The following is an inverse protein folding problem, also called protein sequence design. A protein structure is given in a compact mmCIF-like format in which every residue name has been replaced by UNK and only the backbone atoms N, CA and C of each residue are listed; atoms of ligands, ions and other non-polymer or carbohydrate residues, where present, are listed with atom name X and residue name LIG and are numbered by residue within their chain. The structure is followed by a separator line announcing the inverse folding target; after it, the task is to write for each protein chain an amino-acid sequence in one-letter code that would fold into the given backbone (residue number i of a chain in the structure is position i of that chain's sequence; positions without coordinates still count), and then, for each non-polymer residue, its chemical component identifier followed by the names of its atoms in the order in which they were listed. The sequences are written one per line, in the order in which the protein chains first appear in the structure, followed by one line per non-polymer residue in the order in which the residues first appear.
data_IF_772103710891
#
_entry.id   IF_772103710891
#
_cell.length_a   1.000
_cell.length_b   1.000
_cell.length_c   1.000
_cell.angle_alpha   90.00
_cell.angle_beta   90.00
_cell.angle_gamma   90.00
#
_symmetry.space_group_name_H-M   'P 1'
#
loop_
_entity.id
_entity.type
_entity.pdbx_description
1 polymer ?
#
# COMPACT_ATOMS: atom_id res chain seq x y z
N UNK A 1 -8.73 -13.88 2.57
CA UNK A 1 -7.07 -13.85 2.50
C UNK A 1 -7.07 -14.63 1.19
N UNK A 2 -7.74 -14.91 0.64
CA UNK A 2 -7.26 -15.58 -0.88
C UNK A 2 -7.40 -15.13 -2.02
N UNK A 3 -7.31 -13.62 -2.18
CA UNK A 3 -6.74 -12.75 -3.00
C UNK A 3 -5.44 -12.27 -2.41
N UNK A 4 -4.94 -12.16 -1.05
CA UNK A 4 -3.70 -11.67 -0.64
C UNK A 4 -2.71 -13.18 -0.80
N UNK A 5 -2.92 -14.31 -0.73
CA UNK A 5 -2.72 -15.63 -1.09
C UNK A 5 -2.08 -15.87 -2.43
N UNK A 6 -3.02 -15.60 -2.90
CA UNK A 6 -3.15 -15.63 -4.77
C UNK A 6 -2.06 -14.80 -5.47
N UNK A 7 -2.04 -13.44 -5.17
CA UNK A 7 -1.08 -12.33 -5.32
C UNK A 7 0.02 -12.63 -4.74
N UNK A 8 0.43 -13.17 -3.69
CA UNK A 8 1.94 -13.11 -3.10
C UNK A 8 2.52 -14.53 -3.77
N UNK A 9 1.65 -15.39 -4.81
CA UNK A 9 2.18 -16.38 -5.17
C UNK A 9 2.71 -15.97 -6.40
N UNK A 10 2.24 -14.72 -6.56
CA UNK A 10 3.08 -14.51 -8.04
C UNK A 10 4.18 -14.01 -8.43
N UNK A 11 5.05 -13.88 -7.26
CA UNK A 11 6.08 -13.14 -7.02
C UNK A 11 7.22 -13.89 -6.49
N UNK A 12 8.60 -13.84 -7.34
CA UNK A 12 9.36 -14.70 -6.74
C UNK A 12 10.67 -13.47 -5.35
N UNK A 13 9.59 -13.87 -4.49
CA UNK A 13 10.61 -12.83 -3.41
C UNK A 13 11.65 -13.48 -2.81
N UNK A 14 12.67 -14.48 -3.27
CA UNK A 14 13.56 -14.74 -2.70
C UNK A 14 14.44 -13.81 -3.67
N UNK A 15 13.94 -13.77 -4.75
CA UNK A 15 14.84 -13.22 -5.82
C UNK A 15 15.06 -11.60 -5.89
N UNK A 16 14.41 -10.83 -4.69
CA UNK A 16 14.23 -9.56 -4.37
C UNK A 16 14.79 -9.16 -3.00
N UNK A 17 15.69 -8.07 -3.59
CA UNK A 17 16.48 -7.53 -2.72
C UNK A 17 15.69 -6.48 -1.64
N UNK A 18 15.20 -6.93 -0.32
CA UNK A 18 14.85 -6.27 0.71
C UNK A 18 15.57 -4.86 0.90
N UNK A 19 14.78 -3.80 2.10
CA UNK A 19 15.56 -2.69 2.09
C UNK A 19 15.91 -3.34 3.47
N UNK A 20 16.33 -4.35 4.22
CA UNK A 20 16.93 -5.04 5.38
C UNK A 20 17.99 -5.95 5.06
N UNK A 21 18.42 -5.31 3.56
CA UNK A 21 19.90 -6.08 3.04
C UNK A 21 20.08 -7.79 2.43
N UNK A 22 18.54 -8.24 3.01
CA UNK A 22 18.63 -9.86 2.82
C UNK A 22 17.66 -10.08 1.78
N UNK A 23 17.55 -11.24 1.38
CA UNK A 23 16.33 -11.44 0.46
C UNK A 23 14.65 -11.13 1.07
N UNK A 24 14.00 -11.08 0.34
CA UNK A 24 12.15 -10.43 0.57
C UNK A 24 11.71 -11.74 0.90
N UNK A 25 12.04 -12.86 0.96
CA UNK A 25 11.13 -14.05 1.04
C UNK A 25 10.41 -13.66 2.24
N UNK A 26 10.76 -13.32 3.22
CA UNK A 26 10.32 -12.93 4.50
C UNK A 26 9.01 -12.16 4.66
N UNK A 27 8.54 -11.08 3.68
CA UNK A 27 7.60 -10.22 3.28
C UNK A 27 6.32 -10.99 3.12
N UNK A 28 6.74 -12.20 2.38
CA UNK A 28 5.37 -12.89 2.16
C UNK A 28 4.95 -13.84 3.35
N UNK A 29 5.29 -13.65 4.18
CA UNK A 29 4.88 -14.68 5.70
C UNK A 29 4.34 -13.05 5.74
N UNK A 30 5.52 -11.93 6.52
CA UNK A 30 5.05 -10.53 7.16
C UNK A 30 3.57 -10.49 6.10
N UNK A 31 3.47 -9.96 5.39
CA UNK A 31 2.20 -9.59 4.87
C UNK A 31 0.65 -10.27 4.71
N UNK A 32 0.93 -11.56 4.74
CA UNK A 32 0.04 -12.49 5.26
C UNK A 32 -0.36 -12.39 6.94
N UNK A 33 0.39 -11.76 7.71
CA UNK A 33 0.77 -11.85 9.30
C UNK A 33 -0.29 -10.81 9.33
N UNK A 34 -0.02 -9.07 8.52
CA UNK A 34 -1.00 -8.41 8.71
C UNK A 34 -2.02 -8.09 8.66
N UNK A 35 -2.18 -8.92 6.92
CA UNK A 35 -3.65 -8.91 6.20
C UNK A 35 -4.76 -9.79 7.33
N UNK A 36 -3.55 -10.63 7.97
CA UNK A 36 -4.59 -11.68 9.23
C UNK A 36 -5.22 -11.04 10.24
N UNK A 37 -4.16 -9.65 10.47
CA UNK A 37 -4.65 -9.42 11.78
C UNK A 37 -5.87 -8.64 12.15
N UNK A 38 -6.20 -8.64 13.47
CA UNK A 38 -7.47 -8.71 14.15
C UNK A 38 -7.19 -7.32 15.21
N UNK A 39 -5.83 -7.53 15.78
CA UNK A 39 -5.33 -6.34 16.46
C UNK A 39 -4.81 -5.08 16.24
N UNK A 40 -4.51 -4.30 16.87
CA UNK A 40 -3.18 -3.65 16.43
C UNK A 40 -2.06 -4.15 17.34
N UNK A 41 -1.97 -5.04 18.00
CA UNK A 41 -0.72 -5.30 18.96
C UNK A 41 -0.22 -6.80 17.66
N UNK A 42 -1.11 -7.00 16.97
CA UNK A 42 -0.62 -8.07 15.87
C UNK A 42 0.23 -7.64 14.81
N UNK A 43 -0.46 -6.18 14.70
CA UNK A 43 -0.01 -5.26 13.22
C UNK A 43 1.65 -4.95 14.12
N UNK A 44 1.70 -4.42 14.91
CA UNK A 44 2.71 -3.10 15.23
C UNK A 44 4.02 -4.57 15.63
N UNK A 45 3.59 -5.65 16.19
CA UNK A 45 4.14 -7.06 15.87
C UNK A 45 5.48 -7.13 14.54
N UNK A 46 4.51 -6.81 13.12
CA UNK A 46 5.16 -6.77 12.02
C UNK A 46 5.35 -5.51 11.44
N UNK A 47 7.01 -5.35 11.26
CA UNK A 47 7.60 -3.77 10.51
C UNK A 47 7.85 -4.03 9.31
N UNK A 48 6.50 -3.46 8.19
CA UNK A 48 7.12 -3.86 6.98
C UNK A 48 7.76 -2.24 6.32
N UNK A 49 7.78 -0.96 7.26
CA UNK A 49 9.11 0.12 6.98
C UNK A 49 10.15 -0.49 7.37
N UNK A 50 11.14 0.13 6.33
CA UNK A 50 12.59 -0.11 6.37
C UNK A 50 12.70 -1.34 5.51
N UNK A 51 12.01 -2.11 5.06
CA UNK A 51 12.04 -3.54 3.91
C UNK A 51 11.54 -3.01 2.65
N UNK A 52 10.23 -2.24 2.69
CA UNK A 52 9.94 -1.86 1.35
C UNK A 52 9.91 -0.64 1.34
N UNK A 53 9.70 0.88 2.38
CA UNK A 53 10.40 2.18 2.09
C UNK A 53 10.87 2.18 3.28
N UNK A 54 11.68 3.63 3.00
CA UNK A 54 12.09 4.10 4.52
C UNK A 54 12.36 5.65 3.54
N UNK A 55 13.52 6.06 3.28
CA UNK A 55 13.95 7.13 2.32
C UNK A 55 13.30 7.61 0.93
N UNK A 56 13.43 6.09 0.42
CA UNK A 56 13.23 5.86 -1.10
C UNK A 56 12.46 4.37 -0.76
N UNK A 57 11.84 3.81 -2.35
CA UNK A 57 11.14 2.41 -2.43
C UNK A 57 12.33 2.01 -2.82
N UNK A 58 12.13 0.54 -2.07
CA UNK A 58 13.14 -0.69 -2.53
C UNK A 58 12.47 -1.82 -3.89
N UNK A 59 13.48 -2.46 -3.77
CA UNK A 59 12.87 -3.74 -5.08
C UNK A 59 11.94 -4.37 -4.59
N UNK A 60 11.26 -4.94 -3.37
CA UNK A 60 10.21 -5.38 -3.04
C UNK A 60 8.53 -3.89 -3.28
N UNK A 61 8.93 -3.26 -3.81
CA UNK A 61 7.75 -2.07 -3.59
C UNK A 61 6.72 -2.32 -4.39
N UNK A 62 7.01 -3.06 -5.25
CA UNK A 62 5.61 -3.07 -6.89
C UNK A 62 4.73 -4.30 -6.20
N UNK A 63 6.03 -5.46 -5.55
CA UNK A 63 5.35 -6.77 -5.50
C UNK A 63 4.44 -6.22 -4.35
N UNK A 64 5.00 -5.29 -3.13
CA UNK A 64 3.66 -4.87 -1.71
C UNK A 64 2.70 -4.17 -2.46
N UNK A 65 2.85 -3.01 -3.43
CA UNK A 65 1.40 -2.84 -3.54
C UNK A 65 0.47 -3.29 -4.00
N UNK A 66 1.06 -4.24 -5.04
CA UNK A 66 -0.20 -5.42 -5.85
C UNK A 66 -0.56 -6.21 -4.56
N UNK A 67 -0.60 -6.57 -3.63
CA UNK A 67 -0.32 -7.53 -2.50
C UNK A 67 -1.64 -6.81 -1.90
N UNK A 68 -1.03 -4.70 -1.54
CA UNK A 68 -1.67 -4.06 -0.35
C UNK A 68 -2.90 -3.99 -0.99
N UNK A 69 -2.89 -3.97 -2.39
CA UNK A 69 -4.31 -3.98 -3.23
C UNK A 69 -5.04 -5.11 -3.30
N UNK A 70 -4.60 -5.85 -3.47
CA UNK A 70 -5.42 -7.21 -3.11
C UNK A 70 -6.21 -7.51 -1.72
N UNK A 71 -5.42 -7.07 -0.57
CA UNK A 71 -5.79 -6.92 0.69
C UNK A 71 -7.22 -6.08 0.88
N UNK A 72 -7.01 -4.88 0.46
CA UNK A 72 -8.18 -4.01 0.23
C UNK A 72 -9.31 -4.61 -0.01
N UNK A 73 -9.25 -5.18 -1.56
CA UNK A 73 -10.20 -5.76 -2.15
C UNK A 73 -11.07 -7.00 -1.62
N UNK A 74 -10.43 -7.66 -0.53
CA UNK A 74 -10.82 -9.11 0.48
C UNK A 74 -11.30 -7.78 1.89
N UNK A 75 -11.59 -9.32 2.88
CA UNK A 75 -11.96 -8.74 4.02
C UNK A 75 -11.07 -8.79 5.12
N UNK A 76 -10.38 -7.49 4.99
CA UNK A 76 -9.73 -7.89 6.11
C UNK A 76 -9.63 -6.83 7.12
N UNK A 77 -9.20 -6.63 8.50
CA UNK A 77 -9.87 -5.89 9.13
C UNK A 77 -9.77 -4.42 9.31
N UNK A 78 -10.38 -3.67 10.27
CA UNK A 78 -10.17 -2.13 10.25
C UNK A 78 -8.56 -1.90 10.69
N UNK A 79 -8.07 -2.28 11.22
CA UNK A 79 -6.45 -1.92 11.77
C UNK A 79 -5.45 -2.68 11.20
N UNK A 80 -5.96 -3.70 9.76
CA UNK A 80 -5.42 -4.31 8.63
C UNK A 80 -5.14 -2.97 7.76
N UNK A 81 -6.45 -2.88 7.42
CA UNK A 81 -6.65 -1.38 6.63
C UNK A 81 -6.12 -0.34 6.62
N UNK A 82 -5.98 0.18 7.82
CA UNK A 82 -5.30 1.58 8.29
C UNK A 82 -3.61 1.49 7.75
N UNK A 83 -3.19 0.56 8.40
CA UNK A 83 -1.33 -0.56 8.29
C UNK A 83 -1.51 -0.53 7.17
N UNK A 84 -2.34 -0.94 6.41
CA UNK A 84 -1.51 -1.71 4.78
C UNK A 84 -1.84 -0.28 4.10
N UNK A 85 -2.35 0.79 4.09
CA UNK A 85 -2.84 1.79 3.35
C UNK A 85 -1.88 3.17 3.81
N UNK A 86 -1.74 3.17 4.70
CA UNK A 86 -0.20 3.84 5.36
C UNK A 86 0.72 3.13 4.99
N UNK A 87 0.91 1.67 4.17
CA UNK A 87 2.66 1.54 3.75
C UNK A 87 2.50 1.98 2.71
N UNK A 88 1.10 2.11 1.59
CA UNK A 88 0.99 1.78 0.46
C UNK A 88 1.13 3.70 0.30
N UNK A 89 0.68 4.23 0.78
CA UNK A 89 0.83 5.58 1.04
C UNK A 89 2.26 6.27 1.38
N UNK A 90 2.72 5.59 2.18
CA UNK A 90 4.35 5.96 2.09
C UNK A 90 5.47 5.27 0.61
N UNK A 91 5.14 4.40 0.47
CA UNK A 91 5.26 3.92 -0.94
C UNK A 91 5.41 4.77 -2.43
N UNK A 92 3.85 5.23 -2.24
CA UNK A 92 3.62 6.12 -3.65
C UNK A 92 4.22 7.65 -2.91
N UNK A 93 4.23 7.83 -2.10
CA UNK A 93 5.22 9.32 -1.95
C UNK A 93 6.10 8.88 -1.37
N UNK A 94 7.19 7.54 -1.95
CA UNK A 94 8.81 8.06 -1.94
C UNK A 94 9.66 9.27 -2.22
N UNK A 95 10.42 9.46 -1.85
CA UNK A 95 11.09 10.85 -2.29
C UNK A 95 12.03 9.96 -3.83
N UNK A 96 12.04 8.99 -3.84
CA UNK A 96 12.86 8.29 -4.99
C UNK A 96 13.00 6.49 -4.64
N UNK A 97 14.58 5.87 -5.10
CA UNK A 97 14.29 4.76 -5.30
C UNK A 97 15.57 4.26 -4.37
N UNK A 98 15.82 2.90 -3.99
CA UNK A 98 17.35 2.65 -4.15
C UNK A 98 18.31 2.79 -5.35
N UNK A 99 19.42 3.18 -5.28
CA UNK A 99 21.07 3.48 -6.45
C UNK A 99 20.76 2.43 -7.45
N UNK A 100 20.70 0.95 -6.63
CA UNK A 100 20.73 -0.39 -7.90
C UNK A 100 19.60 0.05 -8.34
N UNK A 101 18.39 0.26 -8.09
CA UNK A 101 17.01 0.20 -8.99
C UNK A 101 16.85 1.31 -9.83
N UNK A 102 17.98 2.58 -9.87
CA UNK A 102 18.08 3.72 -10.16
C UNK A 102 19.28 3.07 -11.29
N UNK A 103 20.00 2.48 -11.28
CA UNK A 103 21.42 2.35 -11.86
C UNK A 103 20.90 0.57 -13.09
N UNK A 104 20.07 0.55 -12.53
CA UNK A 104 18.78 -0.52 -13.84
C UNK A 104 17.96 -0.04 -14.50
N UNK A 105 17.98 1.02 -14.22
CA UNK A 105 17.18 2.09 -15.08
C UNK A 105 15.63 2.03 -14.81
N UNK A 106 15.52 1.73 -13.50
CA UNK A 106 14.06 1.43 -13.02
C UNK A 106 13.51 2.73 -12.84
N UNK A 107 12.15 3.01 -12.57
CA UNK A 107 11.87 4.10 -11.59
C UNK A 107 10.42 3.20 -10.70
N UNK A 108 10.98 2.67 -9.43
CA UNK A 108 9.99 2.09 -9.13
C UNK A 108 8.74 2.37 -8.31
N UNK A 109 8.86 3.90 -7.99
CA UNK A 109 7.68 5.17 -7.37
C UNK A 109 7.14 4.95 -8.63
N UNK A 110 7.03 5.25 -10.01
CA UNK A 110 6.52 5.28 -10.89
C UNK A 110 5.58 3.98 -10.93
N UNK A 111 6.40 2.81 -11.18
CA UNK A 111 5.91 1.79 -11.04
C UNK A 111 4.97 0.88 -10.56
N UNK A 112 4.93 1.56 -9.28
CA UNK A 112 4.28 1.76 -7.99
C UNK A 112 3.17 2.15 -8.26
N UNK A 113 3.13 3.61 -8.23
CA UNK A 113 1.87 4.72 -9.03
C UNK A 113 0.78 3.88 -10.12
N UNK A 114 1.68 3.50 -10.98
CA UNK A 114 0.77 2.82 -12.02
C UNK A 114 0.31 1.22 -11.53
N UNK A 115 0.72 0.69 -10.74
CA UNK A 115 0.28 -0.34 -10.42
C UNK A 115 -0.95 0.04 -9.57
N UNK A 116 -0.79 1.20 -8.73
CA UNK A 116 -1.71 1.83 -7.87
C UNK A 116 -3.10 2.09 -8.69
N UNK A 117 -2.83 2.92 -9.37
CA UNK A 117 -3.59 3.65 -10.38
C UNK A 117 -4.62 2.17 -11.29
N UNK A 118 -4.54 1.00 -11.61
CA UNK A 118 -5.15 0.59 -11.58
C UNK A 118 -6.15 -0.57 -10.81
N UNK A 119 -5.47 -0.06 -9.58
CA UNK A 119 -6.39 0.05 -8.39
C UNK A 119 -7.57 1.22 -7.55
N UNK A 120 -7.46 1.88 -8.38
CA UNK A 120 -7.99 3.13 -7.95
C UNK A 120 -9.65 3.43 -7.24
N UNK A 121 -10.19 2.14 -8.51
CA UNK A 121 -11.37 2.18 -7.59
C UNK A 121 -11.64 1.56 -6.10
N UNK A 122 -10.91 0.78 -5.80
CA UNK A 122 -10.90 0.06 -4.33
C UNK A 122 -10.59 1.25 -3.17
N UNK A 123 -9.47 2.14 -3.77
CA UNK A 123 -9.31 3.09 -2.70
C UNK A 123 -10.54 3.98 -2.73
N UNK A 124 -10.99 4.44 -3.93
CA UNK A 124 -12.45 5.11 -3.25
C UNK A 124 -13.46 4.42 -2.70
N UNK A 125 -13.93 3.03 -2.70
CA UNK A 125 -14.20 2.10 -1.92
C UNK A 125 -13.82 2.00 -0.73
N UNK A 126 -12.48 2.40 -0.65
CA UNK A 126 -12.25 1.97 1.25
C UNK A 126 -12.42 3.74 1.89
N UNK A 127 -12.64 4.56 0.78
CA UNK A 127 -12.90 6.11 1.19
C UNK A 127 -14.35 5.98 1.54
N UNK A 128 -15.33 5.33 0.61
CA UNK A 128 -16.66 5.41 0.99
C UNK A 128 -17.01 4.48 2.00
N UNK A 129 -16.70 3.15 2.28
CA UNK A 129 -16.88 2.21 3.24
C UNK A 129 -17.04 2.85 4.70
N UNK A 130 -16.58 3.75 5.02
CA UNK A 130 -16.20 4.59 6.22
C UNK A 130 -15.93 3.89 7.19
N UNK A 131 -15.34 2.34 7.12
CA UNK A 131 -15.00 1.39 8.02
C UNK A 131 -14.23 1.90 9.03
N UNK A 132 -13.14 2.60 8.44
CA UNK A 132 -12.32 3.28 9.32
C UNK A 132 -11.64 4.82 9.16
N UNK A 133 -11.05 5.38 9.77
CA UNK A 133 -10.85 6.97 9.48
C UNK A 133 -9.47 7.27 8.58
N UNK A 134 -8.33 6.47 9.52
CA UNK A 134 -7.30 6.74 9.04
C UNK A 134 -6.93 5.65 7.71
N UNK A 135 -7.48 4.79 8.34
CA UNK A 135 -7.75 3.97 5.78
C UNK A 135 -7.95 4.78 5.00
N UNK A 136 -9.54 5.61 5.67
CA UNK A 136 -10.23 6.54 4.77
C UNK A 136 -9.02 7.49 3.59
N UNK A 137 -8.29 8.23 5.09
CA UNK A 137 -7.90 9.65 4.69
C UNK A 137 -6.45 8.92 4.05
N UNK A 138 -5.94 7.94 4.46
CA UNK A 138 -4.40 7.16 3.75
C UNK A 138 -5.15 6.85 2.26
N UNK A 139 -6.03 6.35 1.82
CA UNK A 139 -7.05 6.18 0.83
C UNK A 139 -6.87 7.20 0.04
N UNK A 140 -7.12 8.11 0.75
CA UNK A 140 -7.71 9.79 -0.28
C UNK A 140 -6.68 10.63 -0.61
N UNK A 141 -5.40 10.09 0.49
CA UNK A 141 -3.79 10.35 0.09
C UNK A 141 -3.40 9.94 -1.15
N UNK A 142 -3.47 8.53 -1.26
CA UNK A 142 -2.76 8.02 -2.10
C UNK A 142 -3.38 8.40 -4.02
N UNK A 143 -5.52 8.57 -3.41
CA UNK A 143 -5.72 9.31 -4.98
C UNK A 143 -5.18 10.62 -5.49
N UNK A 144 -4.42 11.56 -3.62
CA UNK A 144 -4.19 12.52 -4.93
C UNK A 144 -2.35 13.03 -5.09
N UNK A 145 -1.83 11.45 -4.78
CA UNK A 145 -0.62 11.41 -6.02
C UNK A 145 -0.99 10.26 -6.91
N UNK A 146 -1.67 9.69 -7.43
CA UNK A 146 -2.27 8.88 -8.77
C UNK A 146 -3.21 9.12 -9.33
N UNK A 147 -4.10 9.80 -8.83
CA UNK A 147 -5.14 10.18 -9.51
C UNK A 147 -5.20 11.66 -10.10
N UNK A 148 -5.38 11.81 -11.76
CA UNK A 148 -4.94 12.60 -12.52
C UNK A 148 -6.02 13.54 -12.82
N UNK A 149 -7.77 12.68 -12.20
CA UNK A 149 -8.47 13.35 -12.36
C UNK A 149 -9.09 14.20 -11.60
N UNK A 150 -8.74 15.70 -11.51
CA UNK A 150 -8.90 16.25 -10.24
C UNK A 150 -10.71 16.57 -10.12
N UNK A 151 -11.64 16.85 -11.11
CA UNK A 151 -12.86 16.22 -10.75
C UNK A 151 -13.38 15.63 -9.77
N UNK A 152 -12.87 14.33 -10.52
CA UNK A 152 -13.37 12.76 -9.29
C UNK A 152 -12.91 13.25 -8.40
N UNK A 153 -11.41 13.73 -8.15
CA UNK A 153 -10.95 13.98 -6.86
C UNK A 153 -12.15 15.05 -5.73
N UNK A 154 -12.46 15.96 -6.33
CA UNK A 154 -13.04 16.95 -5.61
C UNK A 154 -14.37 16.79 -5.13
N UNK A 155 -14.68 15.90 -6.13
CA UNK A 155 -16.30 14.76 -5.81
C UNK A 155 -16.42 14.24 -4.55
N UNK A 156 -14.70 12.99 -4.44
CA UNK A 156 -15.06 12.08 -3.32
C UNK A 156 -14.76 12.92 -2.30
N UNK A 157 -14.33 14.25 -2.32
CA UNK A 157 -13.84 14.72 -1.18
C UNK A 157 -15.27 15.24 -0.30
N UNK A 158 -15.59 15.79 -1.16
CA UNK A 158 -16.90 16.51 -1.39
C UNK A 158 -18.34 15.12 -0.41
N UNK A 159 -18.19 13.92 -1.04
CA UNK A 159 -18.82 12.65 -0.57
C UNK A 159 -18.69 12.24 0.34
N UNK A 160 -17.36 12.10 0.38
CA UNK A 160 -16.76 11.09 1.74
C UNK A 160 -17.42 12.45 2.95
N UNK A 161 -17.65 13.28 3.15
CA UNK A 161 -18.05 14.20 4.56
C UNK A 161 -17.20 13.80 5.53
N UNK A 162 -18.21 13.13 6.71
CA UNK A 162 -16.98 12.57 7.98
C UNK A 162 -16.10 11.22 7.95
N UNK A 163 -16.28 10.70 7.06
CA UNK A 163 -15.35 9.72 6.39
C UNK A 163 -14.09 9.54 6.18
N UNK A 164 -13.68 11.11 5.94
CA UNK A 164 -12.22 11.50 6.02
C UNK A 164 -12.26 12.44 7.17
N UNK A 165 -10.71 12.92 7.49
CA UNK A 165 -10.85 14.31 8.77
C UNK A 165 -10.68 15.15 8.23
N UNK A 166 -11.38 16.35 8.88
CA UNK A 166 -11.48 17.47 8.54
C UNK A 166 -10.49 18.29 7.96
N UNK A 167 -9.54 18.07 8.01
CA UNK A 167 -8.20 18.46 7.59
C UNK A 167 -7.86 17.91 6.12
N UNK A 168 -8.48 16.91 5.86
CA UNK A 168 -9.04 17.04 4.32
C UNK A 168 -9.55 17.12 3.31
#
# INVERSE_FOLDING_TARGET
MELVDMEISRYHWAGMRCGCRRSAEHLAGDLRRVAGARTQAEVDEVRLEGHVVQVGAYDPALAVTSVVLAALADDVSPVARACLTDLLLGILSADGQSLELAAEGRDMVFECQEAARRGTWTLYAEIMSGRDIDAANNSFECLVVIDEDEDRLSRIRQLAGTRIGPDL
#
